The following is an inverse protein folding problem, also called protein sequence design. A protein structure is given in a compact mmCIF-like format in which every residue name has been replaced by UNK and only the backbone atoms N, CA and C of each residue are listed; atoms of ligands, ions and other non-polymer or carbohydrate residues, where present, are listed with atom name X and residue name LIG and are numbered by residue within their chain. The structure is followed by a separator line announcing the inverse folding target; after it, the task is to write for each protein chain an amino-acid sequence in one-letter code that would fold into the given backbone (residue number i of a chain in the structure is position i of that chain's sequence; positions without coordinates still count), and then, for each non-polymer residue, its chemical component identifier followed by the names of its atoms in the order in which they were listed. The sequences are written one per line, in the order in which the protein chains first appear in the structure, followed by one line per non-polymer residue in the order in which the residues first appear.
data_IF_990396678815
#
_entry.id   IF_990396678815
#
_cell.length_a   1.000
_cell.length_b   1.000
_cell.length_c   1.000
_cell.angle_alpha   90.00
_cell.angle_beta   90.00
_cell.angle_gamma   90.00
#
_symmetry.space_group_name_H-M   'P 1'
#
loop_
_entity.id
_entity.type
_entity.pdbx_description
1 polymer ?
#
# COMPACT_ATOMS: atom_id res chain seq x y z
N UNK A 1 35.80 18.51 -13.76
CA UNK A 1 36.44 17.79 -12.29
C UNK A 1 36.07 18.91 -11.62
N UNK A 2 34.37 19.50 -12.18
CA UNK A 2 33.51 20.21 -10.99
C UNK A 2 32.15 19.51 -10.48
N UNK A 3 32.20 18.73 -11.79
CA UNK A 3 30.56 18.58 -11.49
C UNK A 3 30.62 17.29 -10.57
N UNK A 4 31.49 16.81 -10.01
CA UNK A 4 31.04 16.33 -9.15
C UNK A 4 31.02 16.66 -7.61
N UNK A 5 31.11 18.07 -7.94
CA UNK A 5 30.52 19.09 -6.46
C UNK A 5 28.97 19.25 -6.40
N UNK A 6 28.32 19.22 -8.05
CA UNK A 6 27.08 19.15 -8.49
C UNK A 6 26.33 17.69 -7.82
N UNK A 7 27.18 16.74 -8.91
CA UNK A 7 26.25 15.19 -8.42
C UNK A 7 26.64 14.62 -7.53
N UNK A 8 27.65 15.28 -6.30
CA UNK A 8 27.60 14.26 -5.13
C UNK A 8 26.13 15.06 -3.95
N UNK A 9 26.22 16.42 -4.03
CA UNK A 9 25.19 16.93 -3.07
C UNK A 9 23.48 16.16 -3.29
N UNK A 10 23.51 16.35 -4.90
CA UNK A 10 22.33 16.06 -5.60
C UNK A 10 22.16 14.65 -5.64
N UNK A 11 23.18 13.30 -5.39
CA UNK A 11 22.57 12.09 -4.94
C UNK A 11 22.36 11.78 -3.74
N UNK A 12 23.26 12.67 -2.88
CA UNK A 12 22.99 12.19 -1.58
C UNK A 12 20.95 13.34 -0.83
N UNK A 13 20.64 14.08 -1.55
CA UNK A 13 19.37 14.56 -1.40
C UNK A 13 18.48 13.64 -1.87
N UNK A 14 18.44 13.37 -3.32
CA UNK A 14 17.73 11.98 -3.58
C UNK A 14 17.63 11.16 -2.97
N UNK A 15 18.76 9.80 -3.00
CA UNK A 15 19.01 8.97 -1.31
C UNK A 15 18.24 9.70 -0.36
N UNK A 16 18.11 10.71 0.24
CA UNK A 16 17.68 11.19 1.63
C UNK A 16 16.26 11.10 1.33
N UNK A 17 15.64 11.90 0.18
CA UNK A 17 14.21 11.69 -0.36
C UNK A 17 13.75 10.82 -0.50
N UNK A 18 14.03 9.47 -1.25
CA UNK A 18 13.35 8.46 -1.24
C UNK A 18 13.74 7.50 0.30
N UNK A 19 14.64 7.43 0.78
CA UNK A 19 14.48 7.35 2.03
C UNK A 19 13.39 7.54 2.87
N UNK A 20 13.30 8.97 2.90
CA UNK A 20 12.26 9.73 3.77
C UNK A 20 10.72 9.63 3.26
N UNK A 21 10.63 9.10 1.68
CA UNK A 21 9.48 8.41 1.44
C UNK A 21 9.33 7.33 1.68
N UNK A 22 10.17 6.36 1.84
CA UNK A 22 10.05 4.92 2.13
C UNK A 22 9.81 4.86 3.44
N UNK A 23 10.59 5.79 4.27
CA UNK A 23 9.77 5.49 5.86
C UNK A 23 8.33 5.87 6.07
N UNK A 24 7.93 7.36 5.30
CA UNK A 24 6.75 7.72 5.68
C UNK A 24 5.62 6.53 4.71
N UNK A 25 5.61 5.67 4.05
CA UNK A 25 4.85 4.93 3.27
C UNK A 25 4.91 3.84 4.32
N UNK A 26 6.10 3.30 5.16
CA UNK A 26 5.90 2.61 6.14
C UNK A 26 5.25 3.01 7.11
N UNK A 27 4.94 4.37 7.75
CA UNK A 27 4.28 5.32 8.60
C UNK A 27 2.82 5.35 8.22
N UNK A 28 2.58 5.12 6.97
CA UNK A 28 1.01 5.36 6.16
C UNK A 28 0.30 4.13 6.60
N UNK A 29 0.45 3.34 7.45
CA UNK A 29 -0.44 2.27 7.70
C UNK A 29 -1.08 1.67 6.23
N UNK A 30 -0.45 1.45 5.01
CA UNK A 30 -1.30 1.19 3.95
C UNK A 30 -0.82 -0.19 4.01
N UNK A 31 -0.19 -0.93 5.07
CA UNK A 31 0.00 -2.23 5.07
C UNK A 31 -0.67 -2.95 5.54
N UNK A 32 -1.22 -2.49 6.67
CA UNK A 32 -2.44 -3.06 7.13
C UNK A 32 -3.86 -3.60 6.32
N UNK A 33 -4.18 -2.50 5.45
CA UNK A 33 -4.98 -2.90 4.15
C UNK A 33 -4.83 -4.10 3.50
N UNK A 34 -3.44 -4.19 3.12
CA UNK A 34 -2.61 -5.35 2.67
C UNK A 34 -3.36 -6.63 3.15
N UNK A 35 -3.23 -6.32 4.77
CA UNK A 35 -2.94 -7.67 5.13
C UNK A 35 -4.56 -7.93 4.89
N UNK A 36 -5.48 -7.13 5.51
CA UNK A 36 -6.92 -7.30 5.18
C UNK A 36 -7.45 -7.90 4.12
N UNK A 37 -7.22 -7.17 2.82
CA UNK A 37 -7.33 -7.68 1.20
C UNK A 37 -6.64 -8.88 0.96
N UNK A 38 -5.64 -9.78 1.88
CA UNK A 38 -5.16 -11.20 1.32
C UNK A 38 -5.90 -11.96 2.17
N UNK A 39 -6.38 -11.76 3.61
CA UNK A 39 -7.27 -12.36 4.46
C UNK A 39 -8.98 -12.45 3.80
N UNK A 40 -9.18 -11.73 2.74
CA UNK A 40 -10.41 -11.61 1.75
C UNK A 40 -10.14 -12.24 0.93
N UNK A 41 -9.32 -12.17 0.12
CA UNK A 41 -8.71 -13.22 -1.22
C UNK A 41 -8.56 -14.67 -0.65
N UNK A 42 -8.07 -15.06 0.36
CA UNK A 42 -7.70 -16.67 0.94
C UNK A 42 -9.36 -16.91 1.61
N UNK A 43 -10.50 -16.26 1.35
CA UNK A 43 -11.51 -16.83 3.00
C UNK A 43 -12.95 -16.60 1.97
N UNK A 44 -12.68 -15.54 1.15
CA UNK A 44 -13.99 -14.89 -0.02
C UNK A 44 -14.58 -15.82 -1.08
N UNK A 45 -13.33 -16.75 -1.43
CA UNK A 45 -14.11 -17.69 -2.32
C UNK A 45 -14.98 -18.67 -2.28
N UNK A 46 -15.23 -18.76 -0.96
CA UNK A 46 -16.60 -19.88 -0.41
C UNK A 46 -17.51 -19.02 -0.06
N UNK A 47 -17.82 -17.51 -0.10
CA UNK A 47 -19.09 -17.06 0.59
C UNK A 47 -20.09 -17.26 -1.36
N UNK A 48 -21.03 -17.94 -1.26
CA UNK A 48 -21.94 -17.41 -2.20
C UNK A 48 -22.40 -16.04 -1.50
N UNK A 49 -22.87 -15.05 -2.91
CA UNK A 49 -23.25 -14.13 -2.97
C UNK A 49 -24.21 -13.99 -1.94
N UNK A 50 -24.48 -13.42 -1.10
CA UNK A 50 -25.78 -14.07 -0.48
C UNK A 50 -27.28 -12.95 -0.99
N UNK A 51 -27.66 -12.88 -2.16
CA UNK A 51 -28.96 -12.77 -3.17
C UNK A 51 -29.72 -12.02 -1.88
N UNK A 52 -29.91 -11.00 -0.87
CA UNK A 52 -31.03 -10.58 -0.27
C UNK A 52 -32.25 -10.75 -1.16
N UNK A 53 -32.78 -12.50 -1.28
CA UNK A 53 -34.04 -12.86 -1.37
C UNK A 53 -34.80 -11.93 -0.79
N UNK A 54 -35.70 -11.53 -1.42
CA UNK A 54 -36.64 -10.75 -0.57
C UNK A 54 -37.84 -12.02 -0.20
N UNK A 55 -37.91 -12.68 1.41
CA UNK A 55 -38.68 -13.17 1.90
C UNK A 55 -40.27 -13.12 1.88
N UNK A 56 -40.65 -14.05 2.25
CA UNK A 56 -42.17 -14.29 1.83
C UNK A 56 -43.12 -12.66 2.28
N UNK A 57 -43.45 -11.81 1.74
CA UNK A 57 -45.18 -11.56 1.89
C UNK A 57 -45.66 -12.16 2.72
N UNK A 58 -46.17 -12.21 4.18
CA UNK A 58 -46.82 -13.44 5.20
C UNK A 58 -48.60 -13.69 4.07
#
# INVERSE_FOLDING_TARGET
MTDFFYLIPIALALGAAGLAAFFWALRSGQYEDLDGAAERILFDDDVPLKRKLPGPSK
#
